data_IF_177924276940
#
_entry.id   IF_177924276940
#
_cell.length_a   1.000
_cell.length_b   1.000
_cell.length_c   1.000
_cell.angle_alpha   90.00
_cell.angle_beta   90.00
_cell.angle_gamma   90.00
#
_symmetry.space_group_name_H-M   'P 1'
#
loop_
_entity.id
_entity.type
_entity.pdbx_description
1 polymer ?
#
# COMPACT_ATOMS: atom_id res chain seq x y z
N UNK A 1 -1.37 6.77 22.15
CA UNK A 1 -2.33 6.03 21.26
C UNK A 1 -1.40 5.89 19.85
N UNK A 2 -1.97 5.20 19.30
CA UNK A 2 -1.34 4.60 17.68
C UNK A 2 -1.83 5.56 16.66
N UNK A 3 -1.00 5.94 16.10
CA UNK A 3 -0.95 6.95 15.25
C UNK A 3 -0.44 6.32 14.04
N UNK A 4 -1.34 5.70 13.14
CA UNK A 4 -0.61 5.27 11.79
C UNK A 4 -0.20 6.02 10.98
N UNK A 5 0.07 7.03 10.85
CA UNK A 5 0.93 8.08 10.05
C UNK A 5 2.31 7.97 10.79
N UNK A 6 2.73 7.36 11.77
CA UNK A 6 4.05 7.22 12.04
C UNK A 6 4.59 5.97 11.87
N UNK A 7 3.98 5.27 11.55
CA UNK A 7 4.43 3.78 11.01
C UNK A 7 5.76 3.76 9.86
N UNK A 8 6.52 3.01 9.56
CA UNK A 8 7.02 3.21 7.93
C UNK A 8 6.21 2.17 6.84
N UNK A 9 5.15 1.61 7.73
CA UNK A 9 4.43 0.66 7.02
C UNK A 9 3.08 0.37 6.77
N UNK A 10 2.58 -0.37 6.38
CA UNK A 10 0.98 -0.18 6.21
C UNK A 10 0.67 -1.56 5.86
N UNK A 11 -0.55 -2.04 6.49
CA UNK A 11 -1.26 -3.38 5.95
C UNK A 11 -2.22 -3.16 4.41
N UNK A 12 -2.47 -4.48 4.00
CA UNK A 12 -2.75 -4.26 3.13
C UNK A 12 -4.68 -3.37 3.30
N UNK A 13 -5.46 -3.59 4.72
CA UNK A 13 -6.40 -3.09 4.06
C UNK A 13 -6.11 -1.47 4.97
N UNK A 14 -5.18 -1.40 5.35
CA UNK A 14 -5.10 0.16 5.24
C UNK A 14 -4.57 0.92 4.60
N UNK A 15 -4.03 0.06 3.50
CA UNK A 15 -4.22 0.58 2.22
C UNK A 15 -5.06 0.93 1.65
N UNK A 16 -6.06 -0.05 1.61
CA UNK A 16 -7.29 -0.23 0.86
C UNK A 16 -8.06 1.33 1.05
N UNK A 17 -8.09 1.10 2.68
CA UNK A 17 -8.67 2.60 3.48
C UNK A 17 -8.33 3.40 3.30
N UNK A 18 -7.25 4.01 2.69
CA UNK A 18 -6.42 5.11 2.32
C UNK A 18 -6.68 5.44 0.66
N UNK A 19 -6.38 4.60 0.31
CA UNK A 19 -6.99 4.84 -1.33
C UNK A 19 -8.22 4.50 -1.90
N UNK A 20 -9.08 4.00 -1.17
CA UNK A 20 -10.75 3.99 -1.11
C UNK A 20 -10.55 2.92 -2.31
N UNK A 21 -9.65 1.95 -2.58
CA UNK A 21 -10.07 0.77 -3.30
C UNK A 21 -9.96 -0.41 -2.61
N UNK A 22 -10.48 -1.37 -3.45
CA UNK A 22 -10.73 -2.84 -2.45
C UNK A 22 -9.74 -3.31 -2.53
N UNK A 23 -9.77 -4.24 -1.46
CA UNK A 23 -8.22 -5.34 -1.69
C UNK A 23 -8.39 -5.94 -2.70
N UNK A 24 -9.44 -6.34 -3.32
CA UNK A 24 -9.52 -6.81 -5.27
C UNK A 24 -8.44 -6.49 -5.39
N UNK A 25 -8.94 -5.25 -5.84
CA UNK A 25 -8.35 -4.25 -6.46
C UNK A 25 -7.07 -4.16 -6.59
N UNK A 26 -6.32 -4.18 -5.42
CA UNK A 26 -5.05 -3.67 -4.68
C UNK A 26 -4.11 -5.16 -5.39
N UNK A 27 -4.56 -6.58 -5.10
CA UNK A 27 -3.83 -7.43 -5.46
C UNK A 27 -4.05 -7.56 -6.87
N UNK A 28 -5.24 -7.07 -7.80
CA UNK A 28 -5.04 -7.18 -9.14
C UNK A 28 -3.80 -6.20 -9.70
N UNK A 29 -3.89 -4.89 -8.93
CA UNK A 29 -2.87 -4.38 -9.52
C UNK A 29 -1.45 -4.59 -9.09
N UNK A 30 -1.19 -5.75 -8.17
CA UNK A 30 0.37 -6.04 -7.83
C UNK A 30 0.53 -7.51 -9.11
N UNK A 31 -0.72 -7.70 -9.12
CA UNK A 31 -0.68 -8.94 -10.16
C UNK A 31 0.11 -8.44 -11.36
N UNK A 32 -0.48 -7.52 -11.85
CA UNK A 32 -0.30 -6.58 -13.10
C UNK A 32 0.94 -6.50 -13.20
N UNK A 33 1.67 -6.11 -11.95
CA UNK A 33 3.14 -5.07 -11.60
C UNK A 33 2.66 -3.77 -12.20
N UNK A 34 1.62 -3.00 -11.33
CA UNK A 34 1.24 -1.91 -11.20
C UNK A 34 1.31 -1.41 -10.00
N UNK A 35 1.47 -1.75 -8.85
CA UNK A 35 1.72 -1.24 -7.22
C UNK A 35 2.85 -1.91 -7.22
N UNK A 36 3.22 -1.34 -5.97
CA UNK A 36 4.52 -1.79 -4.90
C UNK A 36 3.59 -3.10 -4.38
N UNK A 37 4.98 -4.17 -4.14
CA UNK A 37 4.56 -5.28 -4.08
C UNK A 37 4.48 -5.50 -2.73
N UNK A 38 3.74 -6.15 -1.68
CA UNK A 38 4.06 -6.88 -0.47
C UNK A 38 5.31 -7.10 0.08
N UNK A 39 5.89 -6.34 1.26
CA UNK A 39 7.14 -6.59 1.78
C UNK A 39 6.94 -7.65 3.32
N UNK A 40 7.86 -8.40 3.42
CA UNK A 40 7.94 -9.59 4.71
C UNK A 40 8.33 -8.53 5.67
N UNK A 41 7.03 -8.57 6.36
CA UNK A 41 7.69 -8.24 7.94
C UNK A 41 8.51 -9.36 8.88
N UNK A 42 7.28 -10.40 9.24
CA UNK A 42 7.57 -11.26 10.12
C UNK A 42 7.32 -12.58 9.61
N UNK A 43 7.02 -13.54 9.78
CA UNK A 43 6.65 -14.83 9.62
C UNK A 43 5.35 -14.99 9.17
N UNK A 44 4.87 -15.01 8.16
CA UNK A 44 3.35 -14.38 8.08
C UNK A 44 2.62 -13.48 8.00
N UNK A 45 3.71 -12.45 8.19
CA UNK A 45 2.86 -10.96 7.90
C UNK A 45 3.66 -10.70 6.83
N UNK A 46 3.00 -9.69 5.67
CA UNK A 46 3.21 -8.54 4.76
C UNK A 46 2.31 -7.39 5.05
N UNK A 47 3.28 -6.42 4.51
CA UNK A 47 2.99 -5.20 4.50
C UNK A 47 3.09 -4.09 3.69
N UNK A 48 3.05 -3.26 3.11
CA UNK A 48 3.21 -2.18 2.34
C UNK A 48 4.07 -0.95 2.97
N UNK A 49 5.26 -0.47 2.27
CA UNK A 49 6.01 -0.04 2.90
C UNK A 49 5.16 1.71 2.42
N UNK A 50 5.14 2.44 3.55
CA UNK A 50 4.63 3.93 3.48
C UNK A 50 5.15 4.34 2.18
N UNK A 51 6.22 4.84 2.04
CA UNK A 51 7.25 5.73 1.39
C UNK A 51 7.04 4.79 -0.30
N UNK A 52 6.45 3.68 -0.27
CA UNK A 52 6.36 3.51 -1.74
C UNK A 52 4.85 3.64 -1.96
N UNK A 53 4.20 3.38 -1.33
CA UNK A 53 2.90 3.77 -1.25
C UNK A 53 2.67 5.41 -1.85
N UNK A 54 3.40 6.02 -1.27
CA UNK A 54 3.30 7.78 -1.16
C UNK A 54 3.75 7.99 -2.47
N UNK A 55 5.00 7.10 -3.01
CA UNK A 55 5.48 7.19 -4.57
C UNK A 55 4.51 7.09 -5.57
N UNK A 56 4.12 6.04 -5.39
CA UNK A 56 2.52 5.03 -6.28
C UNK A 56 1.73 6.57 -6.34
N UNK A 57 0.70 6.88 -5.14
CA UNK A 57 0.36 7.79 -5.31
C UNK A 57 1.22 9.33 -6.19
N UNK A 58 1.93 10.07 -5.75
CA UNK A 58 2.53 10.99 -6.33
C UNK A 58 3.11 10.75 -7.68
N UNK A 59 3.18 9.34 -8.48
CA UNK A 59 3.39 9.38 -9.90
C UNK A 59 2.04 9.25 -10.40
N UNK A 60 1.19 8.86 -9.59
CA UNK A 60 -0.35 8.94 -10.15
C UNK A 60 -0.85 10.59 -10.57
N UNK A 61 -0.79 10.79 -9.85
CA UNK A 61 -0.71 12.58 -9.65
C UNK A 61 -0.79 13.28 -11.13
N UNK A 62 -0.20 13.11 -11.69
CA UNK A 62 0.04 13.64 -12.88
C UNK A 62 -1.36 13.38 -13.87
N UNK A 63 -1.81 12.23 -13.80
CA UNK A 63 -2.80 12.05 -14.53
C UNK A 63 -4.69 12.27 -14.31
N UNK A 64 -4.15 13.14 -13.11
CA UNK A 64 -5.84 13.61 -12.27
C UNK A 64 -6.06 14.54 -12.71
#
# INVERSE_FOLDING_TARGET
>A
MNNQEDRPFLTIKEVSELLGISVSTINRLIKNGNFPPKRKLSPGRRVFMRYQIQEWIDNRRSDW
#
